data_IF_517689471255
#
_entry.id   IF_517689471255
#
_cell.length_a   1.000
_cell.length_b   1.000
_cell.length_c   1.000
_cell.angle_alpha   90.00
_cell.angle_beta   90.00
_cell.angle_gamma   90.00
#
_symmetry.space_group_name_H-M   'P 1'
#
loop_
_entity.id
_entity.type
_entity.pdbx_description
1 polymer ?
#
# COMPACT_ATOMS: atom_id res chain seq x y z
N UNK A 1 -2.93 -7.37 -13.25
CA UNK A 1 -2.22 -8.75 -12.96
C UNK A 1 -2.85 -10.58 -13.48
N UNK A 2 -4.25 -10.01 -13.40
CA UNK A 2 -4.54 -11.90 -13.53
C UNK A 2 -4.97 -12.06 -14.76
N UNK A 3 -5.20 -11.35 -16.11
CA UNK A 3 -4.67 -11.28 -17.72
C UNK A 3 -3.50 -11.75 -17.58
N UNK A 4 -2.56 -11.69 -17.19
CA UNK A 4 -1.05 -11.58 -17.43
C UNK A 4 -0.62 -13.33 -17.10
N UNK A 5 -0.83 -13.51 -15.74
CA UNK A 5 -1.04 -14.89 -14.94
C UNK A 5 -1.60 -15.85 -15.49
N UNK A 6 -2.72 -15.58 -16.13
CA UNK A 6 -3.59 -16.88 -16.65
C UNK A 6 -4.30 -17.72 -15.79
N UNK A 7 -4.52 -17.28 -15.00
CA UNK A 7 -5.40 -17.75 -14.29
C UNK A 7 -6.65 -17.15 -13.02
N UNK A 8 -6.97 -18.06 -11.75
CA UNK A 8 -8.08 -17.07 -11.35
C UNK A 8 -7.77 -16.42 -9.84
N UNK A 9 -7.75 -15.51 -9.25
CA UNK A 9 -7.31 -14.59 -7.79
C UNK A 9 -8.20 -15.52 -7.01
N UNK A 10 -8.01 -15.65 -6.04
CA UNK A 10 -8.48 -16.14 -4.37
C UNK A 10 -8.82 -14.89 -3.90
N UNK A 11 -9.57 -14.20 -3.36
CA UNK A 11 -9.82 -13.34 -2.22
C UNK A 11 -10.34 -14.25 -0.97
N UNK A 12 -9.58 -13.97 -0.33
CA UNK A 12 -9.97 -14.72 1.43
C UNK A 12 -10.78 -13.06 1.86
N UNK A 13 -11.47 -13.12 2.09
CA UNK A 13 -12.78 -11.89 2.90
C UNK A 13 -12.98 -12.22 4.41
N UNK A 14 -12.22 -11.08 5.24
CA UNK A 14 -12.73 -11.54 6.65
C UNK A 14 -13.01 -10.22 7.37
N UNK A 15 -13.75 -9.47 6.19
CA UNK A 15 -14.24 -7.91 6.25
C UNK A 15 -15.95 -7.88 5.55
N UNK A 16 -16.54 -9.11 6.42
CA UNK A 16 -17.97 -8.83 6.23
C UNK A 16 -18.65 -9.00 4.81
N UNK A 17 -17.33 -9.71 4.14
CA UNK A 17 -17.79 -9.83 2.24
C UNK A 17 -18.01 -8.91 1.43
N UNK A 18 -17.58 -7.82 2.20
CA UNK A 18 -17.20 -6.59 1.12
C UNK A 18 -16.27 -6.09 -0.05
N UNK A 19 -15.99 -7.77 -0.69
CA UNK A 19 -15.11 -7.86 -1.18
C UNK A 19 -15.96 -7.95 -3.01
N UNK A 20 -17.00 -8.84 -2.23
CA UNK A 20 -18.35 -8.72 -3.18
C UNK A 20 -19.07 -7.26 -3.98
N UNK A 21 -18.89 -6.47 -3.22
CA UNK A 21 -19.30 -5.10 -3.77
C UNK A 21 -18.23 -4.73 -5.06
N UNK A 22 -17.42 -5.39 -5.40
CA UNK A 22 -16.30 -5.39 -6.30
C UNK A 22 -17.13 -6.43 -7.52
N UNK A 23 -17.34 -7.55 -7.29
CA UNK A 23 -18.00 -8.27 -8.10
C UNK A 23 -18.43 -8.58 -9.26
N UNK A 24 -18.43 -7.38 -9.64
CA UNK A 24 -19.18 -6.58 -11.08
C UNK A 24 -18.05 -6.09 -12.30
N UNK A 25 -16.94 -5.41 -11.17
CA UNK A 25 -16.08 -5.26 -11.91
C UNK A 25 -14.49 -6.02 -12.26
N UNK A 26 -14.64 -6.91 -11.27
CA UNK A 26 -13.33 -7.67 -11.13
C UNK A 26 -13.93 -9.34 -10.53
N UNK A 27 -13.49 -10.16 -11.52
CA UNK A 27 -13.43 -11.28 -11.11
C UNK A 27 -12.66 -12.05 -10.05
N UNK A 28 -12.73 -12.62 -9.62
CA UNK A 28 -12.09 -13.68 -8.53
C UNK A 28 -12.69 -15.09 -7.59
N UNK A 29 -12.15 -15.68 -7.08
CA UNK A 29 -13.38 -16.56 -6.33
C UNK A 29 -13.27 -15.92 -4.85
N UNK A 30 -14.01 -15.42 -4.57
CA UNK A 30 -14.48 -15.37 -2.83
C UNK A 30 -14.38 -16.52 -2.18
N UNK A 31 -13.53 -16.38 -1.18
CA UNK A 31 -12.95 -17.77 0.08
C UNK A 31 -13.84 -16.78 1.56
N UNK A 32 -15.32 -17.01 2.09
CA UNK A 32 -15.76 -16.22 3.16
C UNK A 32 -14.74 -16.78 4.18
N UNK A 33 -14.82 -15.81 5.25
CA UNK A 33 -14.28 -16.31 6.27
C UNK A 33 -14.35 -15.21 7.48
N UNK A 34 -15.03 -16.16 8.43
CA UNK A 34 -15.91 -15.77 9.35
C UNK A 34 -15.24 -16.39 10.56
N UNK A 35 -15.52 -15.20 11.87
CA UNK A 35 -14.21 -15.84 13.30
C UNK A 35 -15.06 -17.18 13.58
N UNK A 36 -13.47 -17.71 14.32
CA UNK A 36 -12.66 -17.06 14.47
C UNK A 36 -11.62 -17.35 13.96
N UNK A 37 -10.55 -16.04 13.84
CA UNK A 37 -9.90 -15.31 13.56
C UNK A 37 -8.16 -16.13 13.58
N UNK A 38 -7.98 -17.22 13.71
CA UNK A 38 -7.03 -17.73 14.39
C UNK A 38 -5.86 -17.97 13.30
N UNK A 39 -4.11 -17.96 13.46
CA UNK A 39 -3.49 -17.45 12.67
C UNK A 39 -3.18 -19.43 11.62
N UNK A 40 -4.32 -20.53 12.49
CA UNK A 40 -4.33 -21.93 12.11
C UNK A 40 -5.21 -21.65 10.73
N UNK A 41 -6.39 -20.78 10.91
CA UNK A 41 -7.47 -20.94 10.15
C UNK A 41 -6.75 -20.01 8.71
N UNK A 42 -5.68 -19.44 9.41
CA UNK A 42 -5.55 -18.28 7.70
C UNK A 42 -4.36 -18.61 7.63
N UNK A 43 -3.61 -20.02 7.73
CA UNK A 43 -3.01 -20.92 7.25
C UNK A 43 -3.57 -21.65 6.30
N UNK A 44 -5.21 -22.59 7.11
CA UNK A 44 -5.56 -23.43 6.05
C UNK A 44 -6.21 -22.79 4.56
N UNK A 45 -6.97 -21.44 5.01
CA UNK A 45 -7.52 -20.63 3.84
C UNK A 45 -6.72 -20.46 2.74
N UNK A 46 -5.16 -20.21 3.23
CA UNK A 46 -4.33 -19.98 1.86
C UNK A 46 -3.74 -21.06 1.52
N UNK A 47 -3.66 -22.47 2.23
CA UNK A 47 -3.39 -23.75 1.70
C UNK A 47 -4.48 -24.16 0.66
N UNK A 48 -5.16 -23.52 1.31
CA UNK A 48 -6.61 -24.48 0.07
C UNK A 48 -6.16 -23.28 -1.01
N UNK A 49 -6.59 -21.75 -1.17
CA UNK A 49 -5.94 -21.07 -2.25
C UNK A 49 -4.87 -21.99 -3.01
N UNK A 50 -3.81 -22.43 -2.42
CA UNK A 50 -2.56 -22.83 -3.01
C UNK A 50 -3.20 -24.25 -3.66
N UNK A 51 -3.95 -24.90 -3.12
CA UNK A 51 -4.27 -26.53 -3.68
C UNK A 51 -5.11 -26.04 -5.04
N UNK A 52 -6.07 -25.16 -4.96
CA UNK A 52 -7.15 -24.80 -5.84
C UNK A 52 -6.14 -24.29 -7.35
N UNK A 53 -4.75 -24.07 -7.19
CA UNK A 53 -3.37 -23.67 -8.00
C UNK A 53 -4.17 -21.95 -8.32
N UNK A 54 -4.48 -21.38 -6.99
CA UNK A 54 -4.70 -19.69 -7.32
C UNK A 54 -3.21 -18.93 -7.79
N UNK A 55 -3.59 -18.01 -8.99
CA UNK A 55 -2.68 -17.41 -9.77
C UNK A 55 -2.39 -16.52 -8.57
N UNK A 56 -3.28 -15.66 -8.34
CA UNK A 56 -3.16 -14.29 -6.74
C UNK A 56 -3.77 -14.89 -5.49
N UNK A 57 -2.87 -14.83 -4.41
CA UNK A 57 -3.82 -14.96 -3.11
C UNK A 57 -4.01 -13.49 -2.87
N UNK A 58 -5.00 -12.99 -2.23
CA UNK A 58 -5.75 -11.71 -1.59
C UNK A 58 -5.96 -12.15 -0.37
N UNK A 59 -5.67 -11.55 0.59
CA UNK A 59 -5.71 -11.54 2.09
C UNK A 59 -6.57 -10.19 2.82
N UNK A 60 -7.67 -10.08 2.54
CA UNK A 60 -8.30 -8.87 3.38
C UNK A 60 -9.81 -8.94 4.58
N UNK A 61 -8.52 -8.64 5.50
CA UNK A 61 -7.88 -7.99 6.03
C UNK A 61 -6.96 -9.30 7.35
N UNK A 62 -6.01 -8.87 7.27
CA UNK A 62 -5.47 -10.29 8.38
C UNK A 62 -4.84 -9.02 9.66
N UNK A 63 -5.01 -7.69 9.24
CA UNK A 63 -5.44 -7.23 11.05
C UNK A 63 -6.16 -8.20 12.05
N UNK A 64 -7.42 -9.00 11.09
CA UNK A 64 -8.39 -9.75 12.17
C UNK A 64 -7.61 -10.92 13.07
N UNK A 65 -6.33 -11.64 11.89
CA UNK A 65 -5.68 -12.44 13.13
C UNK A 65 -5.25 -11.98 13.87
N UNK A 66 -4.97 -10.67 14.00
CA UNK A 66 -4.18 -10.29 15.33
C UNK A 66 -5.06 -9.68 16.28
N UNK A 67 -6.07 -9.02 15.81
CA UNK A 67 -7.04 -7.58 17.17
C UNK A 67 -8.37 -8.85 16.91
N UNK A 68 -9.08 -9.26 15.51
CA UNK A 68 -10.19 -9.98 15.40
C UNK A 68 -10.78 -11.08 16.48
N UNK A 69 -11.75 -11.18 16.38
CA UNK A 69 -12.40 -12.05 17.39
C UNK A 69 -11.67 -13.58 17.30
N UNK A 70 -11.57 -14.27 17.89
CA UNK A 70 -10.58 -15.48 18.35
C UNK A 70 -9.40 -15.11 17.95
N UNK A 71 -8.71 -13.74 17.36
CA UNK A 71 -7.38 -13.84 17.18
C UNK A 71 -6.53 -13.92 18.26
N UNK A 72 -5.25 -13.60 18.02
CA UNK A 72 -4.05 -13.31 18.68
C UNK A 72 -3.70 -12.93 20.28
N UNK A 73 -5.14 -11.70 20.18
CA UNK A 73 -4.93 -10.63 21.53
C UNK A 73 -6.07 -11.52 22.69
N UNK A 74 -6.83 -11.84 21.58
CA UNK A 74 -8.13 -12.60 22.36
C UNK A 74 -7.68 -14.38 23.12
N UNK A 75 -7.16 -15.18 21.99
CA UNK A 75 -6.41 -16.37 22.14
C UNK A 75 -5.32 -15.90 23.71
N UNK A 76 -4.52 -14.98 23.91
CA UNK A 76 -3.25 -15.10 24.39
C UNK A 76 -4.33 -14.45 26.15
N UNK A 77 -5.32 -14.42 26.22
CA UNK A 77 -5.75 -14.15 27.35
C UNK A 77 -6.79 -15.32 27.61
N UNK A 78 -7.14 -16.00 27.04
CA UNK A 78 -7.97 -17.12 27.20
C UNK A 78 -6.64 -18.37 27.87
N UNK A 79 -5.76 -18.44 26.76
CA UNK A 79 -4.16 -19.88 27.05
C UNK A 79 -3.47 -18.93 28.11
N UNK A 80 -3.70 -17.79 28.97
CA UNK A 80 -3.65 -17.01 30.07
C UNK A 80 -3.90 -17.56 31.31
N UNK A 81 -5.09 -17.49 31.29
CA UNK A 81 -6.27 -17.96 32.08
C UNK A 81 -6.27 -19.36 32.10
N UNK A 82 -6.09 -20.12 31.28
CA UNK A 82 -6.09 -21.50 31.16
C UNK A 82 -4.59 -21.74 31.92
N UNK A 83 -3.57 -21.77 31.58
CA UNK A 83 -2.26 -21.90 32.32
C UNK A 83 -2.20 -21.61 33.26
N UNK A 84 -2.83 -20.63 33.81
CA UNK A 84 -2.63 -19.98 35.54
C UNK A 84 -3.26 -21.28 36.08
N UNK A 85 -4.24 -21.51 35.94
CA UNK A 85 -5.12 -22.61 36.40
C UNK A 85 -4.89 -24.14 36.46
N UNK A 86 -4.80 -23.74 35.26
CA UNK A 86 -3.52 -25.88 35.07
C UNK A 86 -2.20 -25.97 35.86
N UNK A 87 -1.74 -24.68 36.08
CA UNK A 87 -0.08 -24.85 36.64
C UNK A 87 -0.30 -24.18 38.32
N UNK A 88 -1.41 -23.69 38.57
CA UNK A 88 -2.13 -23.22 40.21
C UNK A 88 -0.93 -21.97 40.70
N UNK A 89 -0.87 -20.96 39.95
CA UNK A 89 -0.04 -19.79 39.65
C UNK A 89 -0.88 -18.71 39.21
N UNK A 90 -0.09 -17.34 39.70
CA UNK A 90 -0.94 -16.44 38.62
C UNK A 90 -0.36 -15.73 37.41
N UNK A 91 -1.75 -15.64 36.45
CA UNK A 91 -1.07 -15.09 35.51
C UNK A 91 0.06 -14.34 35.03
N UNK A 92 0.45 -13.37 35.63
CA UNK A 92 1.60 -13.11 35.62
C UNK A 92 3.05 -13.68 35.33
N UNK A 93 2.74 -14.82 35.76
CA UNK A 93 4.05 -15.75 35.57
C UNK A 93 3.33 -16.83 34.39
N UNK A 94 2.83 -17.36 33.95
CA UNK A 94 2.51 -17.49 32.53
C UNK A 94 2.06 -17.02 31.27
N UNK A 95 2.44 -15.25 31.70
CA UNK A 95 2.30 -14.97 30.39
C UNK A 95 3.27 -14.97 29.44
N UNK A 96 4.61 -15.27 29.53
CA UNK A 96 5.42 -15.63 28.47
C UNK A 96 5.16 -17.03 27.88
N UNK A 97 4.65 -18.11 28.72
CA UNK A 97 4.27 -19.28 28.21
C UNK A 97 2.93 -18.94 27.22
N UNK A 98 1.70 -18.36 27.60
CA UNK A 98 0.37 -17.61 26.90
C UNK A 98 0.65 -17.12 25.19
N UNK A 99 1.94 -16.30 25.38
CA UNK A 99 2.20 -15.40 24.48
C UNK A 99 2.70 -16.95 23.71
N UNK A 100 3.76 -17.58 23.94
CA UNK A 100 4.27 -18.88 23.21
C UNK A 100 3.16 -19.72 22.31
N UNK A 101 2.37 -19.68 23.19
CA UNK A 101 1.56 -20.98 22.88
C UNK A 101 -0.04 -19.98 21.78
N UNK A 102 -0.11 -18.89 21.86
CA UNK A 102 -1.17 -18.14 21.55
C UNK A 102 -0.43 -17.75 20.10
N UNK A 103 0.52 -17.11 20.19
CA UNK A 103 1.39 -16.22 19.38
C UNK A 103 2.29 -17.12 18.31
N UNK A 104 3.48 -17.02 18.87
CA UNK A 104 4.64 -17.24 18.60
C UNK A 104 4.51 -18.66 18.10
N UNK A 105 3.81 -20.02 18.65
CA UNK A 105 4.06 -21.12 17.78
C UNK A 105 2.96 -20.67 16.33
N UNK A 106 1.62 -20.71 16.76
CA UNK A 106 0.94 -20.93 15.28
C UNK A 106 1.04 -19.64 14.06
N UNK A 107 1.19 -18.33 14.89
CA UNK A 107 1.88 -17.56 13.78
C UNK A 107 3.10 -17.98 13.17
N UNK A 108 4.12 -17.85 13.95
CA UNK A 108 5.26 -18.50 13.33
C UNK A 108 5.02 -19.74 12.10
N UNK A 109 4.42 -20.69 12.24
CA UNK A 109 4.23 -21.42 11.48
C UNK A 109 3.21 -20.90 10.07
N UNK A 110 2.48 -19.85 10.68
CA UNK A 110 2.02 -19.22 9.36
C UNK A 110 2.89 -18.45 8.38
N UNK A 111 3.31 -17.84 9.39
CA UNK A 111 4.56 -16.97 8.31
C UNK A 111 5.78 -17.74 7.60
N UNK A 112 6.01 -19.26 8.37
CA UNK A 112 6.72 -19.98 7.47
C UNK A 112 6.61 -20.69 6.64
N UNK A 113 5.41 -20.81 6.31
CA UNK A 113 4.72 -21.48 4.97
C UNK A 113 4.02 -20.48 3.94
N UNK A 114 3.58 -18.86 4.63
CA UNK A 114 3.83 -17.91 3.29
C UNK A 114 5.24 -17.27 2.76
N UNK A 115 5.91 -17.92 3.32
CA UNK A 115 7.43 -17.58 2.64
C UNK A 115 7.86 -18.75 1.57
N UNK A 116 7.42 -19.36 1.66
CA UNK A 116 7.82 -20.73 1.02
C UNK A 116 6.75 -20.81 -0.74
N UNK A 117 5.31 -20.58 -0.34
CA UNK A 117 4.39 -20.11 -1.33
C UNK A 117 5.12 -18.95 -2.69
N UNK A 118 4.55 -20.15 -3.74
CA UNK A 118 5.35 -19.63 -4.64
C UNK A 118 4.23 -18.40 -5.57
N UNK A 119 3.02 -18.40 -5.14
CA UNK A 119 2.03 -17.58 -5.51
C UNK A 119 2.05 -16.89 -4.88
N UNK A 120 2.05 -14.78 -6.04
CA UNK A 120 2.39 -13.73 -5.60
C UNK A 120 0.85 -13.47 -4.20
N UNK A 121 1.56 -12.94 -3.42
CA UNK A 121 0.00 -12.57 -2.23
C UNK A 121 0.24 -11.39 -2.05
N UNK A 122 -0.95 -10.66 -1.48
CA UNK A 122 -1.22 -9.60 -1.27
C UNK A 122 -1.94 -9.56 0.16
N UNK A 123 -1.01 -9.14 1.09
CA UNK A 123 -2.26 -8.72 2.47
C UNK A 123 -2.45 -7.26 3.01
N UNK A 124 -3.71 -7.58 2.80
CA UNK A 124 -4.19 -5.85 3.34
C UNK A 124 -4.21 -5.86 5.20
N UNK A 125 -3.88 -5.07 5.73
CA UNK A 125 -3.45 -4.47 6.89
C UNK A 125 -4.24 -2.80 6.97
N UNK A 126 -5.35 -2.81 8.25
CA UNK A 126 -5.19 -1.64 9.22
C UNK A 126 -4.03 -1.64 9.64
N UNK A 127 -4.19 0.29 9.12
CA UNK A 127 -2.88 0.72 9.81
C UNK A 127 -3.39 1.80 11.60
N UNK A 128 -2.43 2.05 11.88
CA UNK A 128 -2.77 3.37 13.13
C UNK A 128 -1.68 4.16 13.28
N UNK A 129 -1.95 5.36 14.10
CA UNK A 129 -0.92 6.01 14.22
C UNK A 129 -0.10 5.61 14.80
N UNK A 130 1.22 6.49 14.23
CA UNK A 130 2.57 6.19 15.17
C UNK A 130 2.69 7.04 16.06
N UNK A 131 2.58 7.27 17.50
CA UNK A 131 2.68 8.28 17.82
C UNK A 131 4.31 8.60 18.99
N UNK A 132 4.80 9.87 18.90
CA UNK A 132 5.65 9.23 20.32
C UNK A 132 5.95 10.24 21.20
N UNK A 133 6.39 10.12 21.99
CA UNK A 133 6.68 11.05 23.10
C UNK A 133 7.36 12.00 23.25
N UNK A 134 7.56 13.21 22.91
CA UNK A 134 8.86 14.73 22.98
C UNK A 134 8.64 15.52 23.71
N UNK A 135 9.32 16.08 23.71
CA UNK A 135 9.33 17.24 24.35
C UNK A 135 9.08 18.93 23.70
N UNK A 136 7.98 19.81 24.23
CA UNK A 136 8.36 20.79 23.19
C UNK A 136 9.39 22.01 23.52
N UNK A 137 9.55 23.47 23.04
CA UNK A 137 10.79 23.86 23.47
C UNK A 137 11.02 24.75 25.04
N UNK A 138 9.66 24.22 25.96
CA UNK A 138 9.62 24.70 26.47
C UNK A 138 9.38 23.53 27.83
N UNK A 139 9.85 22.16 27.41
CA UNK A 139 10.18 21.01 28.13
C UNK A 139 8.65 20.52 28.28
N UNK A 140 7.75 20.73 27.67
CA UNK A 140 6.74 20.11 28.40
C UNK A 140 6.86 18.82 26.99
N UNK A 141 6.10 17.72 27.70
CA UNK A 141 5.53 16.39 26.80
C UNK A 141 4.51 16.93 25.79
N UNK A 142 5.08 16.69 24.80
CA UNK A 142 3.93 16.53 23.07
C UNK A 142 4.07 15.40 22.79
N UNK A 143 2.67 15.65 22.12
CA UNK A 143 2.39 13.99 20.94
C UNK A 143 3.42 14.07 19.60
N UNK A 144 4.28 14.19 19.43
CA UNK A 144 4.52 13.92 18.01
C UNK A 144 3.96 12.85 16.86
N UNK A 145 3.08 13.00 16.05
CA UNK A 145 2.72 11.72 14.85
C UNK A 145 4.11 11.35 14.06
N UNK A 146 4.27 10.16 14.15
CA UNK A 146 5.83 9.55 13.30
C UNK A 146 5.43 9.15 12.48
N UNK A 147 4.07 9.08 11.44
CA UNK A 147 3.15 8.15 10.40
C UNK A 147 2.19 7.19 11.12
N UNK A 148 2.53 6.41 10.14
CA UNK A 148 1.47 5.51 9.90
C UNK A 148 2.15 3.99 10.58
N UNK A 149 1.71 2.77 11.32
CA UNK A 149 2.31 1.48 11.36
C UNK A 149 0.83 0.24 11.25
N UNK A 150 1.26 -0.64 10.23
CA UNK A 150 -0.02 -1.74 10.32
C UNK A 150 0.12 -2.54 11.77
N UNK A 151 -1.70 -2.62 11.44
CA UNK A 151 -1.97 -3.12 12.80
C UNK A 151 -1.75 -4.65 12.77
N UNK A 152 -0.53 -5.54 13.04
CA UNK A 152 0.00 -6.83 12.81
C UNK A 152 0.77 -6.94 13.66
N UNK A 153 1.60 -8.55 13.77
CA UNK A 153 2.75 -9.15 14.06
C UNK A 153 3.82 -8.76 13.51
N UNK A 154 4.49 -8.32 14.16
CA UNK A 154 6.20 -7.41 13.39
C UNK A 154 6.81 -8.51 12.52
N UNK A 155 6.66 -9.80 13.16
CA UNK A 155 6.99 -10.75 11.76
C UNK A 155 6.55 -10.97 10.16
N UNK A 156 5.54 -10.39 10.08
CA UNK A 156 5.11 -9.89 8.56
C UNK A 156 5.69 -8.95 8.10
N UNK A 157 6.16 -7.97 8.85
CA UNK A 157 6.87 -6.87 8.40
C UNK A 157 8.47 -6.99 7.53
N UNK A 158 8.80 -7.84 8.13
CA UNK A 158 9.97 -8.54 7.82
C UNK A 158 10.22 -9.25 6.65
N UNK A 159 8.95 -10.23 6.49
CA UNK A 159 8.90 -10.99 5.41
C UNK A 159 8.17 -10.42 3.83
N UNK A 160 7.74 -9.11 4.14
CA UNK A 160 7.49 -9.13 3.34
C UNK A 160 8.28 -8.33 2.10
N UNK A 161 8.35 -8.91 0.69
CA UNK A 161 9.06 -7.76 -0.69
C UNK A 161 8.67 -6.65 -0.76
N UNK A 162 7.62 -6.13 -0.38
CA UNK A 162 7.15 -4.36 -0.50
C UNK A 162 5.87 -4.62 0.58
N UNK A 163 6.08 -3.36 1.49
CA UNK A 163 5.15 -2.66 2.49
C UNK A 163 4.69 -1.20 1.90
N UNK A 164 3.47 -0.90 1.61
CA UNK A 164 3.19 0.04 0.91
C UNK A 164 2.15 0.97 2.16
N UNK A 165 2.61 2.10 2.26
CA UNK A 165 1.72 2.55 3.50
C UNK A 165 0.51 3.83 2.45
N UNK A 166 -0.63 3.42 2.70
CA UNK A 166 -1.60 4.55 2.37
C UNK A 166 -2.30 5.20 2.56
N UNK A 167 -1.66 6.79 3.42
CA UNK A 167 -2.47 7.48 4.14
C UNK A 167 -3.75 8.43 4.29
N UNK A 168 -4.38 8.46 5.04
CA UNK A 168 -5.77 8.97 4.45
C UNK A 168 -6.10 10.27 3.29
N UNK A 169 -7.14 10.23 2.44
CA UNK A 169 -6.75 10.71 1.33
C UNK A 169 -5.44 11.20 0.36
N UNK A 170 -4.44 10.23 0.47
CA UNK A 170 -3.82 10.09 -0.34
C UNK A 170 -3.75 9.86 -1.84
N UNK A 171 -5.21 9.41 -2.20
CA UNK A 171 -6.09 9.01 -3.30
C UNK A 171 -5.10 7.78 -3.94
N UNK A 172 -5.02 6.89 -3.18
CA UNK A 172 -3.86 5.53 -3.59
C UNK A 172 -2.89 5.20 -3.61
N UNK A 173 -2.03 7.13 -3.52
CA UNK A 173 -0.59 6.83 -3.49
C UNK A 173 0.07 6.65 -2.49
N UNK A 174 0.37 5.49 -2.62
CA UNK A 174 2.16 5.08 -1.55
C UNK A 174 3.24 6.66 -0.45
N UNK A 175 2.90 6.70 0.80
CA UNK A 175 3.38 7.05 1.16
C UNK A 175 5.28 6.84 1.22
N UNK A 176 5.85 7.61 0.53
CA UNK A 176 7.29 7.20 0.44
C UNK A 176 8.66 6.81 1.19
N UNK A 177 8.11 7.95 2.29
CA UNK A 177 8.66 7.68 3.71
C UNK A 177 8.49 6.08 4.53
N UNK A 178 7.24 5.96 4.74
CA UNK A 178 6.83 5.27 5.39
C UNK A 178 6.68 3.75 4.20
N UNK A 179 6.78 3.60 3.17
CA UNK A 179 6.52 2.33 2.36
C UNK A 179 8.19 1.91 2.25
N UNK A 180 8.29 0.28 2.19
CA UNK A 180 9.68 0.04 2.27
C UNK A 180 9.34 -1.18 1.20
N UNK A 181 10.20 -0.96 -0.17
CA UNK A 181 10.17 -1.59 -1.40
C UNK A 181 11.78 -2.23 -1.67
N UNK A 182 11.50 -3.84 -1.21
CA UNK A 182 12.91 -4.31 -1.49
C UNK A 182 13.15 -3.99 -3.06
N UNK A 183 14.79 -4.11 -2.85
CA UNK A 183 15.42 -3.85 -4.51
C UNK A 183 14.71 -4.62 -5.53
N UNK A 184 14.31 -5.26 -6.04
CA UNK A 184 14.12 -6.71 -7.41
C UNK A 184 12.35 -5.42 -7.44
N UNK A 185 11.89 -5.10 -6.96
CA UNK A 185 10.46 -4.07 -7.34
C UNK A 185 10.76 -3.00 -6.83
N UNK A 186 11.77 -2.12 -6.94
CA UNK A 186 12.24 -0.61 -6.92
C UNK A 186 11.54 -0.45 -8.25
N UNK A 187 11.83 -1.05 -9.69
CA UNK A 187 11.74 -0.13 -10.76
C UNK A 187 10.53 -0.58 -11.08
N UNK A 188 9.79 -1.27 -10.71
CA UNK A 188 8.22 -1.70 -10.80
C UNK A 188 6.91 -0.61 -10.04
N UNK A 189 7.03 -0.91 -8.68
CA UNK A 189 6.39 -0.20 -7.71
C UNK A 189 7.06 1.59 -7.78
N UNK A 190 6.17 2.03 -8.17
CA UNK A 190 6.30 3.55 -7.71
C UNK A 190 5.89 4.58 -6.79
N UNK A 191 6.06 4.96 -6.05
CA UNK A 191 5.48 5.50 -4.90
C UNK A 191 5.45 7.11 -4.80
N UNK A 192 5.67 7.74 -6.35
CA UNK A 192 5.43 8.87 -6.68
C UNK A 192 4.13 8.77 -7.57
N UNK A 193 3.26 8.08 -7.34
CA UNK A 193 1.95 7.83 -8.30
C UNK A 193 1.12 6.65 -7.52
N UNK A 194 -0.35 7.08 -7.83
CA UNK A 194 -1.35 6.11 -7.51
C UNK A 194 -1.45 4.99 -7.85
N UNK A 195 -1.65 3.54 -6.96
CA UNK A 195 -1.32 2.46 -7.60
C UNK A 195 -2.74 1.98 -8.77
N UNK A 196 -2.43 1.24 -9.65
CA UNK A 196 -3.21 1.41 -10.72
C UNK A 196 -2.51 0.05 -11.75
N UNK A 197 -3.67 -0.26 -12.11
CA UNK A 197 -3.50 -1.94 -13.12
C UNK A 197 -2.05 -1.85 -14.01
N UNK A 198 -1.71 -0.61 -14.57
CA UNK A 198 0.12 -0.89 -15.30
C UNK A 198 1.27 -1.23 -14.10
N UNK A 199 0.97 -0.75 -13.14
CA UNK A 199 1.32 -1.14 -11.64
C UNK A 199 1.43 -2.96 -11.95
N UNK A 200 0.11 -2.71 -11.37
CA UNK A 200 -0.21 -4.57 -11.74
C UNK A 200 0.15 -5.75 -12.51
N UNK A 201 0.12 -5.25 -13.86
CA UNK A 201 0.55 -5.58 -15.23
C UNK A 201 2.43 -5.71 -15.05
N UNK A 202 3.25 -4.89 -14.52
CA UNK A 202 4.27 -4.84 -14.39
C UNK A 202 4.92 -6.10 -13.23
N UNK A 203 4.38 -6.24 -11.87
CA UNK A 203 4.34 -7.05 -10.83
C UNK A 203 4.20 -8.59 -11.55
N UNK A 204 3.14 -8.62 -12.18
CA UNK A 204 2.59 -10.04 -12.66
C UNK A 204 3.82 -10.53 -13.58
N UNK A 205 4.30 -9.47 -14.86
CA UNK A 205 5.33 -10.25 -15.91
C UNK A 205 6.62 -9.94 -14.95
N UNK A 206 6.93 -9.76 -13.68
CA UNK A 206 8.28 -9.87 -12.32
C UNK A 206 7.74 -11.45 -11.99
N UNK A 207 6.92 -11.74 -11.87
CA UNK A 207 6.29 -13.03 -11.21
C UNK A 207 6.75 -14.17 -11.61
N UNK A 208 6.43 -14.10 -13.26
CA UNK A 208 6.45 -15.14 -14.02
C UNK A 208 7.93 -15.07 -14.46
N UNK A 209 8.88 -14.65 -13.93
CA UNK A 209 10.41 -14.77 -14.21
C UNK A 209 11.13 -13.79 -14.54
N UNK A 210 10.36 -12.93 -15.38
CA UNK A 210 10.85 -11.58 -15.92
C UNK A 210 11.58 -10.60 -15.10
N UNK A 211 13.36 -10.05 -15.55
CA UNK A 211 13.42 -9.20 -14.90
C UNK A 211 12.84 -7.77 -14.86
N UNK A 212 13.09 -7.23 -13.61
CA UNK A 212 12.22 -6.33 -13.10
C UNK A 212 12.68 -5.16 -14.42
N UNK A 213 11.94 -4.29 -15.12
CA UNK A 213 11.95 -3.14 -16.18
C UNK A 213 13.04 -2.39 -15.40
N UNK A 214 14.31 -1.69 -16.41
CA UNK A 214 15.39 -0.58 -15.55
C UNK A 214 14.19 0.37 -15.17
N UNK A 215 14.41 0.92 -13.37
CA UNK A 215 13.24 2.34 -13.25
C UNK A 215 13.06 3.07 -14.16
N UNK A 216 12.09 3.50 -14.99
CA UNK A 216 11.93 4.63 -15.20
C UNK A 216 12.71 5.29 -14.92
N UNK A 217 13.85 6.03 -15.40
CA UNK A 217 14.51 7.35 -15.12
C UNK A 217 13.42 8.22 -15.65
N UNK A 218 13.23 9.23 -14.39
CA UNK A 218 12.32 10.31 -14.51
C UNK A 218 12.71 10.92 -15.41
N UNK A 219 12.41 11.07 -16.56
CA UNK A 219 13.20 11.86 -17.52
C UNK A 219 13.18 13.04 -16.88
N UNK A 220 14.42 13.62 -16.85
CA UNK A 220 14.88 15.37 -16.33
C UNK A 220 13.78 16.06 -16.61
N UNK A 221 13.39 16.78 -15.13
CA UNK A 221 12.22 17.71 -15.26
C UNK A 221 12.90 18.59 -16.19
N UNK A 222 13.07 19.37 -17.25
CA UNK A 222 13.47 20.46 -17.82
C UNK A 222 12.75 21.25 -18.25
N UNK A 223 13.27 22.62 -17.14
CA UNK A 223 12.18 23.90 -17.36
C UNK A 223 12.29 24.46 -18.76
N UNK A 224 11.18 24.70 -18.73
CA UNK A 224 10.48 25.44 -20.26
C UNK A 224 11.76 26.47 -20.41
N UNK A 225 12.21 26.38 -21.41
CA UNK A 225 13.03 27.49 -22.15
C UNK A 225 12.38 28.76 -22.60
N UNK A 226 13.58 29.99 -22.44
CA UNK A 226 13.45 31.33 -22.44
C UNK A 226 12.50 31.71 -23.89
N UNK A 227 12.34 30.87 -24.54
CA UNK A 227 11.67 30.90 -26.14
C UNK A 227 10.52 30.59 -25.91
N UNK A 228 9.86 29.40 -25.52
CA UNK A 228 8.58 29.07 -24.99
C UNK A 228 7.70 29.51 -23.95
N UNK A 229 9.06 29.89 -23.18
CA UNK A 229 7.83 31.17 -22.22
C UNK A 229 7.63 32.35 -23.03
N UNK A 230 8.46 32.87 -24.04
CA UNK A 230 8.03 34.01 -24.97
C UNK A 230 6.79 33.71 -25.48
N UNK A 231 6.66 32.49 -26.03
CA UNK A 231 5.82 31.92 -27.23
C UNK A 231 4.34 32.10 -26.55
N UNK A 232 4.63 31.56 -25.02
CA UNK A 232 3.68 31.51 -24.36
C UNK A 232 2.82 33.07 -23.79
N UNK A 233 3.90 33.97 -23.45
CA UNK A 233 3.64 35.43 -23.34
C UNK A 233 2.76 36.02 -24.27
N UNK A 234 3.15 35.96 -25.98
CA UNK A 234 2.95 36.48 -27.19
C UNK A 234 1.11 36.07 -27.24
N UNK A 235 1.04 34.10 -27.08
CA UNK A 235 -0.52 33.84 -26.92
C UNK A 235 -1.05 34.56 -25.73
N UNK A 236 -0.75 34.82 -24.15
CA UNK A 236 -1.55 35.70 -23.47
C UNK A 236 -1.83 36.73 -24.05
N UNK A 237 -0.56 37.82 -24.30
CA UNK A 237 -0.90 39.23 -25.41
C UNK A 237 -2.03 39.14 -26.27
N UNK A 238 -1.97 37.92 -27.03
CA UNK A 238 -3.09 38.17 -28.43
C UNK A 238 -4.46 37.90 -27.58
N UNK A 239 -4.87 37.35 -26.29
CA UNK A 239 -5.90 37.31 -25.60
C UNK A 239 -5.87 38.24 -24.28
N UNK A 240 -5.53 39.46 -24.98
CA UNK A 240 -5.67 40.61 -24.19
C UNK A 240 -4.83 40.56 -22.88
N UNK A 241 -4.13 39.80 -21.97
CA UNK A 241 -3.51 39.61 -20.65
C UNK A 241 -2.20 40.67 -20.59
N UNK A 242 -2.18 41.25 -19.90
CA UNK A 242 -0.95 42.54 -20.11
C UNK A 242 0.30 41.63 -19.14
N UNK A 243 -0.01 40.93 -17.83
CA UNK A 243 1.28 39.93 -17.37
C UNK A 243 1.26 38.61 -17.45
N UNK A 244 2.19 38.15 -17.35
CA UNK A 244 2.16 36.42 -17.55
C UNK A 244 1.42 36.04 -16.23
N UNK A 245 1.08 36.90 -14.94
CA UNK A 245 0.49 36.00 -13.74
C UNK A 245 -1.00 36.08 -14.04
N UNK A 246 -1.22 36.75 -14.98
CA UNK A 246 -3.00 36.80 -15.53
C UNK A 246 -3.70 35.44 -16.03
N UNK A 247 -2.33 34.56 -16.67
CA UNK A 247 -2.37 33.99 -17.78
C UNK A 247 -2.26 32.66 -16.84
N UNK A 248 -1.86 32.29 -15.45
CA UNK A 248 -1.35 31.69 -14.36
C UNK A 248 -2.58 30.58 -14.59
N UNK A 249 -3.82 30.94 -14.42
CA UNK A 249 -4.53 29.85 -13.90
C UNK A 249 -5.00 29.09 -15.47
N UNK A 250 -4.95 29.53 -16.33
CA UNK A 250 -5.18 28.97 -18.08
C UNK A 250 -3.97 28.13 -18.04
N UNK A 251 -3.03 28.26 -17.44
CA UNK A 251 -1.51 27.29 -17.71
C UNK A 251 -1.74 26.26 -16.19
N UNK A 252 -2.49 26.57 -15.29
CA UNK A 252 -2.87 25.32 -14.24
C UNK A 252 -3.71 24.31 -15.05
N UNK A 253 -4.50 25.06 -15.34
CA UNK A 253 -5.65 24.40 -16.40
C UNK A 253 -5.29 22.92 -17.09
N UNK A 254 -4.76 24.24 -18.09
CA UNK A 254 -3.89 22.67 -19.09
C UNK A 254 -2.57 21.89 -18.21
N UNK A 255 -2.00 22.14 -17.42
CA UNK A 255 -1.10 21.07 -16.74
C UNK A 255 -1.63 20.07 -15.77
N UNK A 256 -3.30 20.73 -15.50
CA UNK A 256 -3.81 19.76 -14.32
C UNK A 256 -3.28 19.79 -13.13
N UNK A 257 -1.94 20.98 -13.24
CA UNK A 257 -1.83 21.41 -11.55
C UNK A 257 -2.02 22.71 -10.70
N UNK A 258 -1.69 22.78 -9.91
CA UNK A 258 -1.73 24.35 -10.16
C UNK A 258 -0.12 24.82 -10.24
N UNK A 259 -0.14 26.11 -11.35
CA UNK A 259 1.34 26.92 -11.39
C UNK A 259 1.11 28.18 -10.69
N UNK A 260 1.94 28.52 -9.74
CA UNK A 260 2.36 29.87 -8.63
C UNK A 260 3.23 30.96 -10.00
N UNK A 261 3.76 30.11 -10.74
CA UNK A 261 4.66 31.03 -11.45
C UNK A 261 5.21 30.42 -13.10
N UNK A 262 5.53 31.26 -14.21
CA UNK A 262 6.18 30.54 -15.19
C UNK A 262 7.32 30.07 -15.37
N UNK A 263 8.20 29.85 -14.06
CA UNK A 263 8.97 29.12 -13.82
C UNK A 263 9.25 27.87 -13.68
N UNK A 264 7.91 27.70 -12.92
CA UNK A 264 7.34 26.23 -12.52
C UNK A 264 7.23 25.16 -13.77
N UNK A 265 6.97 25.70 -15.30
CA UNK A 265 6.42 24.75 -15.90
C UNK A 265 8.02 24.06 -16.45
N UNK A 266 7.53 23.11 -16.90
CA UNK A 266 8.21 21.99 -17.46
C UNK A 266 8.58 22.39 -19.14
N UNK A 267 9.68 22.13 -19.94
CA UNK A 267 9.53 21.88 -21.37
C UNK A 267 8.18 21.41 -22.23
N UNK A 268 7.44 20.05 -21.74
CA UNK A 268 7.10 19.41 -22.29
C UNK A 268 5.52 19.81 -21.89
N UNK A 269 5.60 20.57 -20.67
CA UNK A 269 4.16 21.42 -20.41
C UNK A 269 3.97 22.49 -20.83
N UNK A 270 5.15 23.69 -21.31
CA UNK A 270 5.15 24.43 -22.42
C UNK A 270 4.86 24.53 -24.00
N UNK A 271 5.20 23.26 -24.23
CA UNK A 271 5.17 22.65 -25.91
C UNK A 271 3.64 22.20 -25.50
N UNK A 272 3.00 21.30 -24.84
CA UNK A 272 1.77 20.94 -24.99
C UNK A 272 0.23 22.34 -24.83
N UNK A 273 0.98 23.09 -23.94
CA UNK A 273 0.21 24.57 -23.80
C UNK A 273 0.36 24.75 -25.21
N UNK A 274 0.86 25.29 -25.81
CA UNK A 274 1.47 26.56 -27.27
C UNK A 274 1.44 25.52 -28.30
N UNK A 275 1.31 24.17 -28.55
CA UNK A 275 0.37 23.05 -29.53
C UNK A 275 -0.86 23.47 -29.95
N UNK A 276 -1.61 23.48 -28.81
CA UNK A 276 -3.15 23.31 -28.30
C UNK A 276 -3.56 24.28 -28.82
N UNK A 277 -2.70 25.17 -28.37
CA UNK A 277 -3.26 27.08 -29.16
C UNK A 277 -3.01 27.70 -30.14
N UNK A 278 -2.19 27.18 -30.95
CA UNK A 278 -1.68 27.63 -32.24
C UNK A 278 -2.27 26.58 -33.04
N UNK A 279 -2.89 25.35 -32.70
CA UNK A 279 -4.18 24.45 -33.49
C UNK A 279 -5.50 24.69 -33.36
N UNK A 280 -5.86 25.83 -32.52
CA UNK A 280 -7.21 26.10 -32.81
C UNK A 280 -7.35 27.92 -33.24
#
# INVERSE_FOLDING_TARGET
MIRILGGEIFLIDTDNEFALDYGDDFKFQHVDFSPPYTPERYLSAIEYCVEQNASVIIVDQVTNEHTGQGGILERQQEVEKELAAKWKTTREKVKGSSWNEAKTIPHGKLVSYITRVKQPMIFNFRAKDKIKIGKDDRGKQEWIHCGYTPICTEQFDYEMTAMLILPPNSDGKPDGELSEIRKPLRGIISVDQQINEKMGERLAEWAKGGTAPAPETKKPIIPATPEQLAQIQAIFKAKGYTKMSEGLPELSSSCNREIGSSKELTSDEADRFIDAKQGA
#
